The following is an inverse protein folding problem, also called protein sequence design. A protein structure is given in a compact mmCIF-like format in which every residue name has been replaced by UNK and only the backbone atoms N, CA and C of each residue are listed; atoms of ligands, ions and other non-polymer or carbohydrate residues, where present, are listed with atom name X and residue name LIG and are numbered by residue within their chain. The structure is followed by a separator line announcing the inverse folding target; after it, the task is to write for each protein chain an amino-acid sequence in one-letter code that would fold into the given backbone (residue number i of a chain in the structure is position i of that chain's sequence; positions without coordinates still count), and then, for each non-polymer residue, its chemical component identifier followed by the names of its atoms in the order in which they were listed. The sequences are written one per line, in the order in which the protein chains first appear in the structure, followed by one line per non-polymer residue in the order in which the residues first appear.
data_IF_580323546419
#
_entry.id   IF_580323546419
#
_cell.length_a   1.000
_cell.length_b   1.000
_cell.length_c   1.000
_cell.angle_alpha   90.00
_cell.angle_beta   90.00
_cell.angle_gamma   90.00
#
_symmetry.space_group_name_H-M   'P 1'
#
loop_
_entity.id
_entity.type
_entity.pdbx_description
1 polymer ?
#
# COMPACT_ATOMS: atom_id res chain seq x y z
N UNK A 1 15.41 -5.66 -4.49
CA UNK A 1 14.77 -4.54 -4.38
C UNK A 1 14.10 -5.08 -2.99
N UNK A 2 14.10 -4.48 -1.77
CA UNK A 2 13.26 -4.79 -0.32
C UNK A 2 12.21 -3.99 0.19
N UNK A 3 11.26 -4.76 0.97
CA UNK A 3 9.65 -3.56 0.99
C UNK A 3 9.65 -4.00 3.00
N UNK A 4 9.71 -3.08 3.40
CA UNK A 4 9.80 -2.65 4.84
C UNK A 4 8.25 -2.21 5.10
N UNK A 5 7.41 -2.81 6.17
CA UNK A 5 5.99 -2.21 6.76
C UNK A 5 6.58 -1.38 8.34
N UNK A 6 6.23 0.00 8.44
CA UNK A 6 6.64 0.76 9.33
C UNK A 6 5.24 1.10 10.56
N UNK A 7 4.44 0.73 9.87
CA UNK A 7 3.11 0.50 10.20
C UNK A 7 1.58 0.12 9.23
N UNK A 8 1.18 -0.58 9.71
CA UNK A 8 -0.26 -0.66 8.59
C UNK A 8 -1.34 -1.21 9.04
N UNK A 9 -2.30 -0.54 9.62
CA UNK A 9 -3.46 -0.35 9.87
C UNK A 9 -5.00 1.32 9.82
N UNK A 10 -5.67 1.41 10.07
CA UNK A 10 -6.27 2.55 9.76
C UNK A 10 -6.15 3.62 10.83
N UNK A 11 -4.93 2.81 11.73
CA UNK A 11 -4.47 4.33 12.33
C UNK A 11 -3.32 4.97 11.69
N UNK A 12 -3.01 4.22 10.56
CA UNK A 12 -1.75 5.41 9.85
C UNK A 12 -0.83 3.91 9.19
N UNK A 13 -0.48 4.03 7.95
CA UNK A 13 0.72 3.59 7.23
C UNK A 13 1.50 4.17 7.07
N UNK A 14 2.55 3.51 6.84
CA UNK A 14 3.96 3.91 6.33
C UNK A 14 4.95 2.84 6.06
N UNK A 15 5.51 2.93 4.87
CA UNK A 15 6.08 1.49 4.34
C UNK A 15 7.68 2.04 3.59
N UNK A 16 8.18 1.10 3.46
CA UNK A 16 9.55 1.69 2.83
C UNK A 16 9.59 0.56 1.64
N UNK A 17 9.92 1.68 0.29
CA UNK A 17 10.97 0.54 -0.21
C UNK A 17 12.54 0.75 -0.68
N UNK A 18 13.51 -0.18 -0.81
CA UNK A 18 14.59 0.14 -0.92
C UNK A 18 15.19 -0.73 -2.10
N UNK A 19 16.26 0.03 -3.22
CA UNK A 19 16.74 -0.75 -4.15
C UNK A 19 17.80 0.00 -4.26
N UNK A 20 19.22 -0.57 -3.49
CA UNK A 20 20.71 0.05 -3.63
C UNK A 20 20.86 1.19 -2.92
N UNK A 21 21.00 2.27 -3.35
CA UNK A 21 21.05 3.70 -2.52
C UNK A 21 19.73 4.58 -2.91
N UNK A 22 18.67 3.93 -3.49
CA UNK A 22 17.03 4.54 -3.45
C UNK A 22 16.60 3.76 -2.61
N UNK A 23 15.82 5.18 -1.62
CA UNK A 23 14.68 4.88 -0.50
C UNK A 23 13.62 5.47 -0.56
N UNK A 24 12.63 4.79 -1.17
CA UNK A 24 11.43 5.45 -1.01
C UNK A 24 10.60 5.16 -0.33
N UNK A 25 9.79 6.34 0.60
CA UNK A 25 8.44 6.02 2.03
C UNK A 25 7.13 6.08 1.00
N UNK A 26 6.64 5.17 1.09
CA UNK A 26 5.46 4.69 0.58
C UNK A 26 4.13 4.93 1.88
N UNK A 27 3.19 5.98 1.90
CA UNK A 27 2.65 6.42 2.42
C UNK A 27 3.46 7.33 3.49
N UNK A 28 2.65 7.74 4.48
CA UNK A 28 3.01 9.19 5.50
C UNK A 28 1.86 9.42 6.25
N UNK A 29 1.03 8.27 6.71
CA UNK A 29 -0.15 8.58 7.76
C UNK A 29 0.19 7.96 8.92
N UNK A 30 1.26 8.50 9.74
CA UNK A 30 1.42 8.41 11.05
C UNK A 30 2.29 9.97 11.27
N UNK A 31 2.43 10.44 12.81
CA UNK A 31 2.70 10.93 13.16
C UNK A 31 4.22 11.60 12.63
N UNK A 32 5.02 12.66 11.64
CA UNK A 32 6.48 12.75 11.91
C UNK A 32 7.43 11.63 12.99
N UNK A 33 6.94 12.62 14.30
CA UNK A 33 7.74 12.05 15.61
C UNK A 33 7.53 10.37 15.10
N UNK A 34 6.72 9.72 14.96
CA UNK A 34 6.47 8.35 14.94
C UNK A 34 7.43 7.85 13.63
N UNK A 35 6.98 8.26 12.58
CA UNK A 35 8.06 7.76 11.34
C UNK A 35 9.43 8.05 11.68
N UNK A 36 9.77 9.13 12.16
CA UNK A 36 11.40 9.24 12.94
C UNK A 36 11.97 7.79 13.58
N UNK A 37 11.26 7.59 14.27
CA UNK A 37 11.72 6.85 15.13
C UNK A 37 11.31 5.24 14.93
N UNK A 38 10.48 5.31 13.77
CA UNK A 38 10.52 3.48 13.16
C UNK A 38 11.41 3.45 12.48
N UNK A 39 11.81 4.43 11.45
CA UNK A 39 12.69 4.77 10.62
C UNK A 39 14.40 4.49 10.96
N UNK A 40 14.54 4.62 12.26
CA UNK A 40 15.78 4.86 12.97
C UNK A 40 16.31 6.03 12.87
N UNK A 41 15.57 6.93 12.81
CA UNK A 41 16.06 8.51 12.68
C UNK A 41 16.43 8.81 11.45
N UNK A 42 16.21 7.81 10.19
CA UNK A 42 16.92 8.16 8.93
C UNK A 42 15.83 8.54 8.03
N UNK A 43 15.38 9.56 8.37
CA UNK A 43 14.23 9.93 7.58
C UNK A 43 14.69 11.22 6.17
N UNK A 44 16.00 11.45 6.49
CA UNK A 44 16.36 12.31 5.53
C UNK A 44 17.05 11.55 4.49
N UNK A 45 17.39 10.02 4.53
CA UNK A 45 17.47 9.02 3.62
C UNK A 45 16.29 9.03 2.43
N UNK A 46 15.81 9.61 2.66
CA UNK A 46 13.98 9.17 2.02
C UNK A 46 14.41 9.83 0.44
N UNK A 47 14.23 9.18 -0.63
CA UNK A 47 15.05 9.80 -1.83
C UNK A 47 13.65 10.63 -2.13
N UNK A 48 12.67 9.77 -2.19
CA UNK A 48 11.10 10.39 -2.45
C UNK A 48 10.16 9.90 -1.26
N UNK A 49 9.05 10.45 -1.81
CA UNK A 49 7.37 9.81 -0.78
C UNK A 49 6.58 9.89 -1.67
N UNK A 50 6.12 8.50 -1.78
CA UNK A 50 4.58 8.13 -3.26
C UNK A 50 3.60 8.53 -1.44
N UNK A 51 2.30 8.76 -1.79
CA UNK A 51 1.07 8.93 -1.59
C UNK A 51 -0.32 8.54 -2.45
N UNK A 52 -0.91 7.44 -1.64
CA UNK A 52 -1.47 6.80 -2.71
C UNK A 52 -3.04 7.36 -2.70
N UNK A 53 -3.81 8.52 -1.69
CA UNK A 53 -4.69 8.97 -1.10
C UNK A 53 -4.93 9.77 -0.26
N UNK A 54 -5.57 10.68 -0.36
CA UNK A 54 -5.83 12.09 0.74
C UNK A 54 -6.23 11.72 1.94
N UNK A 55 -6.70 10.50 2.40
CA UNK A 55 -7.38 9.96 3.75
C UNK A 55 -5.94 9.85 5.02
N UNK A 56 -6.22 10.52 5.68
CA UNK A 56 -5.35 11.21 6.97
C UNK A 56 -4.43 10.15 7.19
N UNK A 57 -4.76 8.73 7.66
CA UNK A 57 -4.15 7.95 8.17
C UNK A 57 -3.58 7.00 6.68
N UNK A 58 -3.04 7.75 5.22
CA UNK A 58 -2.01 7.29 4.54
C UNK A 58 -1.32 9.11 4.08
N UNK A 59 -1.79 10.07 4.71
CA UNK A 59 -0.98 11.78 4.01
C UNK A 59 -0.90 11.99 5.73
N UNK A 60 -1.35 11.79 6.86
CA UNK A 60 -1.27 12.65 7.79
C UNK A 60 0.22 13.49 8.49
N UNK A 61 1.58 13.37 8.06
CA UNK A 61 2.58 13.85 8.11
C UNK A 61 3.17 14.37 6.77
N UNK A 62 2.61 14.74 5.56
CA UNK A 62 2.73 14.77 4.41
C UNK A 62 3.73 16.56 4.16
N UNK A 63 2.97 17.53 4.96
CA UNK A 63 3.57 18.73 5.07
C UNK A 63 4.91 18.36 5.67
N UNK A 64 5.26 17.43 6.54
CA UNK A 64 6.53 17.37 7.54
C UNK A 64 7.36 16.69 6.95
N UNK A 65 6.84 15.92 5.59
CA UNK A 65 8.05 15.39 4.42
C UNK A 65 7.77 16.55 3.40
N UNK A 66 7.29 16.89 3.14
CA UNK A 66 7.46 18.25 2.16
C UNK A 66 8.64 19.37 2.47
N UNK A 67 7.98 20.26 4.17
CA UNK A 67 9.12 20.87 4.41
C UNK A 67 10.49 19.93 4.71
N UNK A 68 10.68 19.01 5.06
CA UNK A 68 11.50 17.98 4.91
C UNK A 68 12.61 18.26 3.50
N UNK A 69 11.72 18.77 2.56
CA UNK A 69 12.46 19.04 1.13
C UNK A 69 12.66 17.34 0.34
N UNK A 70 11.71 16.74 0.86
CA UNK A 70 11.76 15.32 0.05
C UNK A 70 10.64 15.28 -0.73
N UNK A 71 10.80 14.95 -2.05
CA UNK A 71 10.13 15.12 -3.08
C UNK A 71 8.49 14.06 -3.08
N UNK A 72 7.72 14.77 -3.11
CA UNK A 72 6.55 13.94 -2.94
C UNK A 72 5.60 13.64 -4.19
N UNK A 73 5.06 12.26 -4.36
CA UNK A 73 4.64 12.45 -5.85
C UNK A 73 2.90 11.81 -5.08
N UNK A 74 1.90 12.51 -5.88
CA UNK A 74 0.81 12.26 -5.60
C UNK A 74 0.09 12.28 -6.82
N UNK A 75 -1.46 11.83 -7.12
CA UNK A 75 -2.55 12.45 -8.23
C UNK A 75 -2.88 14.04 -7.86
N UNK A 76 -3.13 14.60 -8.38
CA UNK A 76 -3.59 15.97 -8.67
C UNK A 76 -4.73 15.91 -7.77
N UNK A 77 -5.50 14.99 -8.37
CA UNK A 77 -6.66 14.93 -6.81
C UNK A 77 -6.85 14.68 -5.78
N UNK A 78 -5.81 13.94 -5.21
CA UNK A 78 -4.94 13.69 -3.58
C UNK A 78 -4.62 15.35 -3.44
N UNK A 79 -3.50 15.70 -4.27
CA UNK A 79 -2.87 16.93 -3.86
C UNK A 79 -3.81 18.20 -3.80
N UNK A 80 -5.02 18.00 -4.38
CA UNK A 80 -6.21 19.22 -4.58
C UNK A 80 -7.10 19.15 -3.33
N UNK A 81 -7.03 17.83 -2.42
CA UNK A 81 -7.86 17.46 -1.40
C UNK A 81 -7.09 17.93 -0.19
N UNK A 82 -5.96 17.36 -0.50
CA UNK A 82 -4.70 17.86 0.86
C UNK A 82 -4.59 19.53 1.01
N UNK A 83 -4.71 20.50 -0.01
CA UNK A 83 -4.43 21.65 -0.15
C UNK A 83 -3.05 21.77 -0.15
N UNK A 84 -2.27 20.63 -0.49
CA UNK A 84 -0.66 21.01 -0.75
C UNK A 84 -0.22 21.41 -1.68
N UNK A 85 0.90 21.75 -2.04
CA UNK A 85 1.87 22.57 -2.67
C UNK A 85 3.35 21.97 -3.22
N UNK A 86 4.10 22.32 -3.84
CA UNK A 86 5.40 21.74 -3.74
C UNK A 86 5.33 20.11 -4.28
N UNK A 87 4.32 19.67 -4.65
CA UNK A 87 4.60 18.05 -4.75
C UNK A 87 4.74 17.98 -6.46
N UNK A 88 4.82 16.79 -6.29
CA UNK A 88 4.89 16.19 -8.38
C UNK A 88 3.92 15.58 -8.60
N UNK A 89 3.19 15.89 -9.10
CA UNK A 89 1.92 15.34 -10.23
C UNK A 89 2.30 13.68 -10.82
N UNK A 90 1.35 12.83 -10.47
CA UNK A 90 1.53 11.68 -11.39
C UNK A 90 0.12 10.93 -11.63
N UNK A 91 0.12 10.73 -12.79
CA UNK A 91 -0.96 10.13 -13.44
C UNK A 91 -1.12 8.81 -13.80
N UNK A 92 -2.18 7.77 -13.69
CA UNK A 92 -2.44 6.62 -14.35
C UNK A 92 -1.63 6.30 -15.73
N UNK A 93 -0.39 5.41 -15.37
CA UNK A 93 0.05 5.17 -16.71
C UNK A 93 1.18 5.82 -16.58
N UNK A 94 1.36 6.79 -16.05
CA UNK A 94 2.36 7.49 -17.04
C UNK A 94 3.63 7.50 -15.80
N UNK A 95 4.68 6.79 -16.54
CA UNK A 95 5.87 6.14 -16.17
C UNK A 95 6.78 7.24 -15.19
N UNK A 96 7.48 7.19 -14.34
CA UNK A 96 8.67 8.12 -13.67
C UNK A 96 9.53 7.31 -13.32
N UNK A 97 10.58 8.31 -13.14
CA UNK A 97 11.65 7.26 -12.36
C UNK A 97 12.24 8.12 -11.11
N UNK A 98 12.55 7.50 -10.01
CA UNK A 98 13.34 7.64 -8.77
C UNK A 98 14.36 6.95 -8.26
N UNK A 99 15.66 7.68 -8.59
CA UNK A 99 16.78 7.26 -8.27
C UNK A 99 16.97 5.69 -9.34
N UNK A 100 17.21 4.74 -8.96
CA UNK A 100 17.41 3.14 -9.46
C UNK A 100 16.32 2.77 -9.91
N UNK A 101 14.61 3.00 -9.70
CA UNK A 101 13.41 2.74 -9.45
C UNK A 101 12.70 3.37 -10.75
N UNK A 102 11.92 2.48 -11.32
CA UNK A 102 10.59 3.23 -12.45
C UNK A 102 10.03 2.87 -11.83
N UNK A 103 8.79 3.75 -11.38
CA UNK A 103 7.59 3.98 -10.83
C UNK A 103 6.23 4.03 -11.71
N UNK A 104 5.12 3.20 -11.88
CA UNK A 104 4.17 3.36 -12.87
C UNK A 104 2.82 3.52 -11.97
N UNK A 105 2.10 4.63 -11.69
CA UNK A 105 0.67 4.45 -10.94
C UNK A 105 -0.06 3.81 -11.47
N UNK A 106 -1.54 3.41 -11.37
CA UNK A 106 -2.46 2.99 -11.10
C UNK A 106 -3.49 2.82 -10.66
N UNK A 107 -4.83 3.10 -11.51
CA UNK A 107 -6.15 3.19 -10.56
C UNK A 107 -6.41 2.09 -9.69
N UNK A 108 -6.86 2.81 -8.28
CA UNK A 108 -7.90 1.57 -7.14
C UNK A 108 -8.65 2.16 -6.85
N UNK A 109 -9.23 1.22 -6.48
CA UNK A 109 -11.24 1.87 -6.31
C UNK A 109 -11.17 1.81 -4.84
N UNK A 110 -11.77 3.12 -4.34
CA UNK A 110 -11.66 3.62 -2.76
C UNK A 110 -12.46 4.58 -3.14
N UNK A 111 -12.80 4.83 -1.85
CA UNK A 111 -14.03 6.12 -1.67
C UNK A 111 -13.00 7.37 -1.22
N UNK A 112 -12.31 7.93 -2.42
CA UNK A 112 -11.19 8.64 -2.28
C UNK A 112 -11.04 10.06 -3.76
N UNK A 113 -10.62 10.59 -3.60
CA UNK A 113 -10.56 11.99 -5.10
C UNK A 113 -10.33 11.25 -6.19
N UNK A 114 -8.74 10.84 -6.39
CA UNK A 114 -8.02 10.05 -7.45
C UNK A 114 -7.69 9.05 -6.62
N UNK A 115 -7.43 8.06 -6.03
CA UNK A 115 -6.70 6.93 -5.83
C UNK A 115 -5.71 6.26 -6.66
N UNK A 116 -4.42 6.00 -6.16
CA UNK A 116 -3.46 5.32 -6.64
C UNK A 116 -3.02 4.62 -6.44
N UNK A 117 -2.05 3.07 -6.74
CA UNK A 117 -1.43 2.10 -6.47
C UNK A 117 -0.46 2.44 -7.33
N UNK A 118 0.92 1.37 -7.16
CA UNK A 118 1.94 2.00 -7.66
C UNK A 118 2.64 0.45 -7.74
N UNK A 119 3.37 0.36 -9.38
CA UNK A 119 4.46 -0.40 -9.69
C UNK A 119 5.60 0.23 -9.84
N UNK A 120 6.42 -0.18 -8.82
CA UNK A 120 7.56 -0.22 -8.75
C UNK A 120 8.38 -1.34 -9.47
N UNK A 121 9.46 -0.88 -10.19
CA UNK A 121 10.29 -1.70 -11.25
C UNK A 121 12.09 -1.42 -11.30
N UNK A 122 12.85 -2.00 -10.21
CA UNK A 122 14.20 -1.96 -10.30
C UNK A 122 14.92 -2.06 -11.39
N UNK A 123 15.87 -1.25 -11.75
CA UNK A 123 16.78 -0.72 -13.28
C UNK A 123 17.96 -1.65 -12.54
N UNK A 124 18.12 -2.21 -11.36
CA UNK A 124 19.02 -3.06 -10.79
C UNK A 124 19.29 -4.11 -10.67
N UNK A 125 18.41 -5.05 -10.82
CA UNK A 125 18.34 -5.94 -10.49
C UNK A 125 17.12 -6.57 -10.92
N UNK A 126 16.01 -5.86 -11.83
CA UNK A 126 15.00 -6.09 -12.72
C UNK A 126 13.55 -6.64 -11.88
N UNK A 127 13.63 -6.86 -10.62
CA UNK A 127 12.40 -7.07 -9.64
C UNK A 127 11.67 -6.40 -9.47
N UNK A 128 10.02 -6.75 -9.33
CA UNK A 128 8.76 -5.67 -9.55
C UNK A 128 8.12 -5.85 -8.35
N UNK A 129 7.79 -5.07 -7.69
CA UNK A 129 7.01 -4.83 -6.70
C UNK A 129 5.50 -3.65 -7.06
N UNK A 130 4.41 -4.53 -6.83
CA UNK A 130 3.03 -4.03 -6.47
C UNK A 130 2.66 -3.82 -5.24
N UNK A 131 2.17 -2.28 -4.91
CA UNK A 131 1.64 -1.59 -3.81
C UNK A 131 0.38 -1.11 -4.09
N UNK A 132 -0.25 -1.78 -3.58
CA UNK A 132 -1.95 -1.56 -3.63
C UNK A 132 -2.55 -1.35 -2.36
N UNK A 133 -2.98 -0.22 -1.59
CA UNK A 133 -3.16 -0.28 -0.36
C UNK A 133 -5.22 0.15 -0.87
N UNK A 134 -5.83 0.09 0.44
CA UNK A 134 -7.43 0.95 0.11
C UNK A 134 -7.91 0.72 -0.74
N UNK A 135 -8.23 -0.35 -1.41
CA UNK A 135 -9.11 -0.86 -2.48
C UNK A 135 -9.86 -2.11 -2.73
N UNK A 136 -11.15 -1.81 -3.32
CA UNK A 136 -12.34 -3.03 -3.13
C UNK A 136 -11.83 -4.39 -4.13
N UNK A 137 -11.17 -3.68 -5.20
CA UNK A 137 -10.37 -5.07 -6.22
C UNK A 137 -9.15 -4.52 -6.54
N UNK A 138 -8.78 -5.09 -7.30
CA UNK A 138 -7.51 -5.09 -8.72
C UNK A 138 -8.34 -5.61 -9.88
N UNK A 139 -8.11 -4.81 -10.93
CA UNK A 139 -8.33 -4.95 -11.89
C UNK A 139 -7.36 -5.40 -13.32
N UNK A 140 -5.85 -4.98 -12.84
CA UNK A 140 -4.58 -5.27 -13.57
C UNK A 140 -4.26 -6.38 -13.43
N UNK A 141 -3.75 -7.18 -14.43
CA UNK A 141 -2.46 -8.44 -14.27
C UNK A 141 -1.11 -7.41 -13.70
N UNK A 142 0.07 -8.15 -13.40
CA UNK A 142 1.20 -7.55 -13.34
C UNK A 142 2.25 -8.81 -13.72
N UNK A 143 2.55 -8.69 -14.94
CA UNK A 143 3.52 -9.54 -15.36
C UNK A 143 4.56 -9.65 -14.66
N UNK A 144 5.14 -10.69 -14.32
CA UNK A 144 6.57 -10.55 -13.55
C UNK A 144 6.77 -10.41 -12.43
N UNK A 145 5.60 -10.21 -11.71
CA UNK A 145 6.06 -9.40 -10.02
C UNK A 145 6.53 -10.67 -9.28
N UNK A 146 7.49 -10.03 -8.65
CA UNK A 146 8.51 -10.48 -7.35
C UNK A 146 7.86 -10.70 -6.24
N UNK A 147 7.40 -9.29 -6.05
CA UNK A 147 6.22 -8.78 -4.58
C UNK A 147 5.12 -8.22 -4.83
N UNK A 148 4.34 -8.77 -4.12
CA UNK A 148 3.28 -8.33 -3.69
C UNK A 148 2.76 -7.41 -2.52
N UNK A 149 2.51 -6.12 -2.28
CA UNK A 149 2.21 -5.56 -1.28
C UNK A 149 0.46 -5.41 -1.09
N UNK A 150 -0.34 -5.68 -0.56
CA UNK A 150 -1.41 -5.40 -1.14
C UNK A 150 -2.66 -5.56 0.27
N UNK A 151 -3.71 -5.03 -0.37
CA UNK A 151 -4.46 -4.59 1.22
C UNK A 151 -5.37 -6.31 1.21
N UNK A 152 -5.82 -6.20 2.46
CA UNK A 152 -6.25 -7.37 3.44
C UNK A 152 -7.30 -6.99 4.28
N UNK A 153 -8.14 -6.21 3.99
CA UNK A 153 -8.66 -5.62 5.39
C UNK A 153 -9.72 -6.22 5.89
N UNK A 154 -11.02 -6.90 5.28
CA UNK A 154 -11.88 -8.23 6.37
C UNK A 154 -11.99 -8.88 5.90
N UNK A 155 -13.05 -9.87 6.92
CA UNK A 155 -13.47 -11.40 6.21
C UNK A 155 -14.59 -11.16 6.40
N UNK A 156 -15.55 -11.55 5.36
CA UNK A 156 -17.35 -11.43 5.87
C UNK A 156 -18.15 -11.85 7.01
N UNK A 157 -17.36 -13.14 6.74
CA UNK A 157 -18.10 -14.10 8.13
C UNK A 157 -17.46 -13.43 9.49
N UNK A 158 -16.40 -12.61 9.41
CA UNK A 158 -16.18 -11.83 10.89
C UNK A 158 -16.85 -10.64 10.92
N UNK A 159 -16.77 -9.61 9.95
CA UNK A 159 -17.79 -8.92 9.62
C UNK A 159 -19.53 -8.81 10.28
N UNK A 160 -20.02 -10.25 9.77
CA UNK A 160 -21.20 -9.94 9.79
C UNK A 160 -21.35 -10.50 11.54
N UNK A 161 -20.14 -11.25 12.19
CA UNK A 161 -20.41 -11.36 14.03
C UNK A 161 -20.29 -10.49 14.52
N UNK A 162 -19.82 -8.79 13.68
CA UNK A 162 -19.90 -7.81 14.31
C UNK A 162 -20.58 -7.07 15.12
N UNK A 163 -21.47 -7.59 16.16
CA UNK A 163 -22.84 -6.78 15.84
C UNK A 163 -23.08 -5.53 16.38
N UNK A 164 -21.65 -4.90 17.10
CA UNK A 164 -22.01 -3.57 17.54
C UNK A 164 -21.24 -2.62 16.84
N UNK A 165 -21.02 -3.30 15.24
CA UNK A 165 -20.86 -1.86 14.06
C UNK A 165 -21.71 -1.34 13.53
N UNK A 166 -22.02 -0.27 13.32
CA UNK A 166 -22.88 0.48 12.78
C UNK A 166 -23.03 0.28 11.58
N UNK A 167 -24.12 0.45 11.45
CA UNK A 167 -24.67 -0.55 9.17
C UNK A 167 -23.57 0.64 8.69
N UNK A 168 -23.79 1.59 8.66
CA UNK A 168 -23.04 2.99 8.11
C UNK A 168 -21.45 2.73 7.75
N UNK A 169 -20.99 2.08 8.77
CA UNK A 169 -19.61 1.59 8.73
C UNK A 169 -19.67 0.65 7.92
N UNK A 170 -20.54 -0.95 8.13
CA UNK A 170 -20.18 -2.25 7.84
C UNK A 170 -20.22 -1.77 6.05
N UNK A 171 -21.05 -0.81 5.77
CA UNK A 171 -20.76 -0.48 4.22
C UNK A 171 -20.04 -0.02 3.67
N UNK A 172 -19.45 1.20 4.04
CA UNK A 172 -17.70 1.88 3.91
C UNK A 172 -17.23 0.55 3.62
N UNK A 173 -16.83 0.08 5.01
CA UNK A 173 -15.90 -1.78 5.01
C UNK A 173 -15.98 -1.96 3.49
N UNK A 174 -17.13 -2.61 3.06
CA UNK A 174 -17.73 -3.19 1.97
C UNK A 174 -17.12 -2.36 0.57
N UNK A 175 -17.66 -1.52 0.26
CA UNK A 175 -17.19 -0.54 -0.69
C UNK A 175 -16.34 -0.13 -1.10
N UNK A 176 -15.31 0.03 0.08
CA UNK A 176 -13.89 0.93 -0.31
C UNK A 176 -12.88 -0.13 -0.04
N UNK A 177 -12.68 -1.17 0.74
CA UNK A 177 -11.68 -1.93 1.08
C UNK A 177 -11.91 -3.41 0.68
N UNK A 178 -11.30 -4.51 0.44
CA UNK A 178 -10.71 -5.47 -0.50
C UNK A 178 -10.79 -6.51 0.64
N UNK A 179 -12.25 -7.25 0.36
CA UNK A 179 -12.39 -8.39 1.27
C UNK A 179 -11.65 -9.59 1.52
N UNK A 180 -11.24 -10.54 1.88
CA UNK A 180 -9.88 -11.51 1.94
C UNK A 180 -10.38 -12.84 0.91
N UNK A 181 -11.39 -13.08 0.16
CA UNK A 181 -11.90 -14.19 -0.72
C UNK A 181 -11.67 -13.53 -2.33
N UNK A 182 -11.77 -12.19 -2.21
CA UNK A 182 -11.47 -11.10 -3.30
C UNK A 182 -10.17 -11.01 -3.43
N UNK A 183 -9.29 -10.88 -2.59
CA UNK A 183 -7.98 -11.13 -2.41
C UNK A 183 -7.09 -12.21 -3.04
N UNK A 184 -8.00 -13.07 -2.34
CA UNK A 184 -7.92 -15.19 -3.18
C UNK A 184 -7.90 -15.20 -4.77
N UNK A 185 -8.91 -14.86 -5.12
CA UNK A 185 -9.28 -14.77 -6.07
C UNK A 185 -8.35 -14.31 -7.11
N UNK A 186 -8.37 -13.34 -6.87
CA UNK A 186 -7.47 -12.18 -7.63
C UNK A 186 -6.03 -12.87 -7.63
N UNK A 187 -5.52 -13.65 -6.61
CA UNK A 187 -4.21 -13.84 -6.39
C UNK A 187 -4.00 -15.21 -7.25
N UNK A 188 -4.94 -15.95 -7.39
CA UNK A 188 -5.21 -17.20 -8.42
C UNK A 188 -5.10 -16.89 -9.66
N UNK A 189 -5.75 -15.46 -9.91
CA UNK A 189 -5.73 -15.74 -11.72
C UNK A 189 -4.91 -15.04 -11.82
N UNK A 190 -3.02 -14.63 -11.32
CA UNK A 190 -2.09 -14.13 -11.54
C UNK A 190 -1.13 -15.25 -11.62
N UNK A 191 -0.41 -15.64 -12.70
CA UNK A 191 0.73 -15.84 -12.87
C UNK A 191 2.08 -14.98 -11.35
N UNK A 192 2.26 -15.95 -10.87
CA UNK A 192 2.87 -16.03 -9.34
C UNK A 192 3.99 -16.99 -9.86
N UNK A 193 4.83 -17.10 -10.76
CA UNK A 193 5.72 -17.99 -11.03
C UNK A 193 7.25 -17.63 -10.51
N UNK A 194 6.93 -16.05 -11.10
CA UNK A 194 8.41 -15.24 -10.48
C UNK A 194 8.01 -14.91 -8.97
N UNK A 195 6.75 -14.51 -8.34
CA UNK A 195 6.76 -13.98 -7.02
C UNK A 195 7.46 -14.94 -5.89
N UNK A 196 7.99 -13.70 -5.11
CA UNK A 196 8.85 -14.87 -4.11
C UNK A 196 7.67 -14.68 -2.65
N UNK A 197 7.21 -13.03 -2.36
CA UNK A 197 6.78 -12.34 -1.32
C UNK A 197 5.10 -11.50 -1.63
N UNK A 198 4.46 -12.18 -0.98
CA UNK A 198 3.48 -10.99 -0.79
C UNK A 198 3.02 -10.84 1.08
N UNK A 199 2.98 -9.20 1.03
CA UNK A 199 2.67 -8.61 2.12
C UNK A 199 0.97 -8.23 2.28
N UNK A 200 0.63 -8.55 3.02
CA UNK A 200 -0.71 -8.18 3.59
C UNK A 200 -1.02 -7.17 4.05
N UNK A 201 -1.21 -6.08 3.61
CA UNK A 201 -1.52 -4.90 3.86
C UNK A 201 -2.98 -4.22 4.68
N UNK A 202 -2.95 -3.26 5.54
CA UNK A 202 -4.26 -2.34 5.95
C UNK A 202 -5.37 -3.82 6.46
N UNK A 203 -4.75 -4.53 7.48
CA UNK A 203 -6.20 -5.46 8.42
C UNK A 203 -6.27 -4.66 9.06
N UNK A 204 -7.72 -4.59 9.10
CA UNK A 204 -8.81 -4.03 10.08
C UNK A 204 -8.69 -4.90 11.25
N UNK A 205 -8.39 -3.88 12.77
CA UNK A 205 -8.35 -4.45 14.07
C UNK A 205 -9.58 -4.92 14.08
N UNK A 206 -10.59 -4.95 14.05
CA UNK A 206 -12.08 -5.75 14.19
C UNK A 206 -12.57 -6.48 13.25
N UNK A 207 -12.07 -6.51 12.23
CA UNK A 207 -13.14 -7.16 10.95
C UNK A 207 -12.12 -8.64 10.19
N UNK A 208 -10.71 -8.46 11.13
CA UNK A 208 -9.37 -9.21 10.15
C UNK A 208 -8.69 -10.64 11.39
N UNK A 209 -8.49 -11.22 11.08
CA UNK A 209 -7.14 -12.02 12.27
C UNK A 209 -6.06 -12.40 11.09
N UNK A 210 -4.77 -11.63 11.14
CA UNK A 210 -3.33 -12.41 10.97
C UNK A 210 -3.35 -13.75 10.36
N UNK A 211 -3.18 -14.57 11.50
CA UNK A 211 -3.22 -15.94 11.22
C UNK A 211 -3.72 -16.89 10.26
N UNK A 212 -5.21 -16.21 10.50
CA UNK A 212 -6.16 -16.75 9.30
C UNK A 212 -6.36 -16.05 7.48
N UNK A 213 -6.12 -14.95 7.71
CA UNK A 213 -5.70 -14.65 6.50
C UNK A 213 -4.49 -14.70 5.88
N UNK A 214 -3.23 -14.91 6.40
CA UNK A 214 -1.81 -15.59 5.86
C UNK A 214 -2.03 -17.10 5.49
N UNK A 215 -3.33 -18.14 6.34
CA UNK A 215 -3.81 -19.27 6.25
C UNK A 215 -4.47 -19.21 4.61
N UNK A 216 -5.31 -18.51 4.70
CA UNK A 216 -6.16 -17.97 3.24
C UNK A 216 -5.01 -18.00 2.14
N UNK A 217 -4.49 -17.01 2.27
CA UNK A 217 -3.52 -16.52 1.23
C UNK A 217 -2.61 -18.00 1.01
N UNK A 218 -2.11 -18.79 1.57
CA UNK A 218 -1.08 -20.00 1.30
C UNK A 218 -1.77 -20.98 0.66
N UNK A 219 -3.11 -21.44 0.54
CA UNK A 219 -3.70 -22.08 -0.12
C UNK A 219 -4.50 -21.38 -1.56
N UNK A 220 -3.98 -20.13 -1.94
CA UNK A 220 -4.69 -19.68 -2.97
C UNK A 220 -3.42 -19.16 -3.78
N UNK A 221 -1.82 -19.41 -3.63
CA UNK A 221 -0.59 -18.89 -3.64
C UNK A 221 0.41 -20.34 -4.06
N UNK A 222 1.37 -20.43 -5.04
CA UNK A 222 2.16 -21.21 -4.79
C UNK A 222 3.20 -21.29 -3.96
N UNK A 223 3.47 -23.00 -3.27
CA UNK A 223 4.47 -22.77 -2.16
C UNK A 223 5.18 -22.05 -1.78
N UNK A 224 6.00 -22.00 -2.76
CA UNK A 224 7.35 -20.96 -2.58
C UNK A 224 7.29 -19.90 -2.23
N UNK A 225 6.13 -18.84 -2.17
CA UNK A 225 5.68 -17.78 -1.77
C UNK A 225 5.35 -17.61 -0.75
N UNK A 226 6.03 -16.42 0.09
CA UNK A 226 6.30 -16.62 1.73
C UNK A 226 5.13 -15.19 1.87
N UNK A 227 3.97 -15.72 2.58
CA UNK A 227 2.99 -14.55 2.99
C UNK A 227 3.34 -14.01 4.40
N UNK A 228 3.40 -12.69 4.45
CA UNK A 228 3.97 -11.72 5.75
C UNK A 228 2.49 -11.14 5.28
N UNK A 229 1.81 -11.04 6.73
CA UNK A 229 0.72 -9.70 7.55
C UNK A 229 1.60 -8.81 8.28
N UNK A 230 1.15 -7.23 7.54
CA UNK A 230 1.91 -6.29 8.23
C UNK A 230 0.89 -5.37 9.02
N UNK A 231 0.78 -6.18 10.29
CA UNK A 231 0.21 -5.46 11.71
C UNK A 231 1.06 -4.85 12.48
N UNK A 232 0.83 -3.32 12.26
CA UNK A 232 1.22 -2.33 13.54
C UNK A 232 2.91 -1.62 12.62
#
# INVERSE_FOLDING_TARGET
MRFEAFASSSHGNAYTVTDGGTRILLECGISHKKLQKLSGFTTAEFTACVVSHEHKDHSCCVGDIIAGGIPVYMSEGTAQELEVAGVQIVSHGEEFTVGSVDIVPFNTFHDAREPLGFLFRSRTDGEVLVFATDTVNLAYRFPGVTMLAIEANYDKEILARCERMPEKVRHRITNSHMEIEVLCNYLRSLDLSTCREIYLLHLSDATSHEGHFINKVYRAVPKHVKVTACSR
#
